data_IF_765840570619
#
_entry.id   IF_765840570619
#
_cell.length_a   1.000
_cell.length_b   1.000
_cell.length_c   1.000
_cell.angle_alpha   90.00
_cell.angle_beta   90.00
_cell.angle_gamma   90.00
#
_symmetry.space_group_name_H-M   'P 1'
#
loop_
_entity.id
_entity.type
_entity.pdbx_description
1 polymer ?
#
# COMPACT_ATOMS: atom_id res chain seq x y z
N UNK A 1 4.60 20.12 -2.72
CA UNK A 1 3.75 20.30 -1.27
C UNK A 1 4.40 20.30 -0.03
N UNK A 2 3.93 20.98 0.62
CA UNK A 2 4.77 21.17 1.82
C UNK A 2 4.82 19.84 2.95
N UNK A 3 5.79 20.02 3.53
CA UNK A 3 5.94 18.41 4.65
C UNK A 3 4.50 18.09 5.15
N UNK A 4 4.42 19.39 5.80
CA UNK A 4 3.48 18.99 6.88
C UNK A 4 1.86 18.49 6.69
N UNK A 5 1.83 19.30 5.19
CA UNK A 5 -0.01 18.46 4.15
C UNK A 5 0.73 16.95 4.07
N UNK A 6 1.97 16.98 3.44
CA UNK A 6 2.37 15.39 3.11
C UNK A 6 1.97 14.51 4.47
N UNK A 7 2.70 15.19 4.97
CA UNK A 7 2.49 13.85 6.32
C UNK A 7 0.99 13.81 7.15
N UNK A 8 0.29 14.92 6.80
CA UNK A 8 -0.56 14.86 7.46
C UNK A 8 -1.54 14.23 6.39
N UNK A 9 -1.64 14.31 5.42
CA UNK A 9 -2.08 13.53 4.10
C UNK A 9 -2.33 12.11 4.61
N UNK A 10 -0.79 11.82 4.83
CA UNK A 10 -0.37 10.22 5.02
C UNK A 10 -1.03 9.61 6.23
N UNK A 11 -0.84 10.45 7.35
CA UNK A 11 -1.60 9.76 8.76
C UNK A 11 -3.06 9.98 8.38
N UNK A 12 -4.23 10.73 7.85
CA UNK A 12 -5.50 10.62 7.90
C UNK A 12 -5.41 9.38 6.68
N UNK A 13 -5.07 9.32 5.76
CA UNK A 13 -5.26 8.57 4.73
C UNK A 13 -4.97 7.01 5.24
N UNK A 14 -3.90 6.68 6.08
CA UNK A 14 -3.82 5.76 6.49
C UNK A 14 -4.52 5.24 7.83
N UNK A 15 -4.83 6.22 8.40
CA UNK A 15 -5.75 6.28 9.86
C UNK A 15 -7.20 5.28 9.22
N UNK A 16 -7.83 6.22 7.82
CA UNK A 16 -9.38 5.55 7.45
C UNK A 16 -9.23 4.54 7.37
N UNK A 17 -8.07 3.74 6.19
CA UNK A 17 -7.63 2.16 5.68
C UNK A 17 -7.70 1.26 6.87
N UNK A 18 -7.26 1.87 8.35
CA UNK A 18 -6.91 1.02 9.33
C UNK A 18 -8.07 0.91 10.44
N UNK A 19 -8.89 2.33 10.63
CA UNK A 19 -10.14 1.98 10.65
C UNK A 19 -11.28 1.42 9.93
N UNK A 20 -11.21 1.01 8.93
CA UNK A 20 -12.34 0.16 7.80
C UNK A 20 -12.03 -0.94 8.15
N UNK A 21 -10.87 -1.06 8.15
CA UNK A 21 -10.22 -2.95 8.44
C UNK A 21 -10.77 -3.16 9.96
N UNK A 22 -10.19 -2.45 11.06
CA UNK A 22 -10.89 -2.67 12.28
C UNK A 22 -12.11 -2.82 12.93
N UNK A 23 -12.74 -1.79 12.21
CA UNK A 23 -14.47 -2.17 12.30
C UNK A 23 -14.91 -3.22 11.59
N UNK A 24 -14.49 -3.67 10.74
CA UNK A 24 -15.16 -4.96 9.91
C UNK A 24 -14.76 -6.33 10.82
N UNK A 25 -13.53 -6.04 11.66
CA UNK A 25 -13.58 -7.32 12.32
C UNK A 25 -13.64 -6.90 14.12
N UNK A 26 -14.21 -6.06 14.47
CA UNK A 26 -14.63 -5.74 15.65
C UNK A 26 -15.79 -6.66 15.42
N UNK A 27 -16.78 -6.91 14.51
CA UNK A 27 -17.84 -7.75 14.75
C UNK A 27 -17.72 -8.85 14.51
N UNK A 28 -16.62 -9.43 13.71
CA UNK A 28 -16.44 -11.02 13.48
C UNK A 28 -15.69 -11.59 14.15
N UNK A 29 -14.56 -10.86 14.74
CA UNK A 29 -13.54 -11.53 15.70
C UNK A 29 -13.40 -10.90 17.04
N UNK A 30 -14.26 -12.47 17.76
CA UNK A 30 -14.45 -11.99 19.20
C UNK A 30 -13.33 -12.38 20.14
N UNK A 31 -12.01 -13.09 19.49
CA UNK A 31 -11.05 -13.21 20.24
C UNK A 31 -9.93 -12.02 20.39
N UNK A 32 -10.41 -11.15 19.05
CA UNK A 32 -8.80 -10.08 18.84
C UNK A 32 -10.08 -8.85 19.33
N UNK A 33 -10.71 -8.89 19.66
CA UNK A 33 -11.86 -7.96 19.89
C UNK A 33 -11.24 -6.83 20.35
N UNK A 34 -10.55 -6.79 21.61
CA UNK A 34 -9.85 -5.59 22.27
C UNK A 34 -8.68 -4.89 21.26
N UNK A 35 -8.11 -5.82 20.55
CA UNK A 35 -6.67 -5.02 19.44
C UNK A 35 -7.54 -4.16 18.81
N UNK A 36 -8.72 -5.01 18.05
CA UNK A 36 -9.24 -3.83 17.18
C UNK A 36 -10.19 -2.81 17.83
N UNK A 37 -9.98 -2.47 19.12
CA UNK A 37 -10.90 -1.55 19.92
C UNK A 37 -9.44 -0.65 20.08
N UNK A 38 -8.69 -0.81 20.75
CA UNK A 38 -7.78 -0.12 20.47
C UNK A 38 -7.07 0.41 19.46
N UNK A 39 -7.23 -0.63 18.35
CA UNK A 39 -6.95 0.21 16.97
C UNK A 39 -7.70 1.29 16.68
N UNK A 40 -8.84 1.26 17.03
CA UNK A 40 -9.94 2.60 16.65
C UNK A 40 -9.70 3.65 17.62
N UNK A 41 -9.43 3.31 18.35
CA UNK A 41 -9.21 4.37 19.43
C UNK A 41 -7.83 5.34 19.19
N UNK A 42 -7.02 4.23 18.65
CA UNK A 42 -5.65 5.17 17.87
C UNK A 42 -5.62 5.60 16.98
N UNK A 43 -6.58 5.47 16.07
CA UNK A 43 -7.20 5.48 15.04
C UNK A 43 -8.00 7.06 14.93
N UNK A 44 -9.19 7.07 16.01
CA UNK A 44 -9.56 8.57 16.32
C UNK A 44 -8.75 9.48 16.47
N UNK A 45 -8.00 9.33 17.54
CA UNK A 45 -6.65 9.93 17.96
C UNK A 45 -5.83 10.53 16.70
N UNK A 46 -5.34 9.61 15.83
CA UNK A 46 -4.92 10.39 15.10
C UNK A 46 -5.21 11.09 13.82
N UNK A 47 -6.64 11.08 13.75
CA UNK A 47 -7.18 11.46 12.77
C UNK A 47 -8.07 12.91 13.87
N UNK A 48 -8.36 12.83 14.55
CA UNK A 48 -8.30 14.38 15.58
C UNK A 48 -7.06 15.22 15.82
N UNK A 49 -5.68 14.73 15.03
CA UNK A 49 -4.60 15.27 15.62
C UNK A 49 -4.09 15.10 17.08
N UNK A 50 -4.95 13.85 17.57
CA UNK A 50 -4.76 14.20 19.20
C UNK A 50 -3.59 13.37 19.36
N UNK A 51 -2.04 13.52 20.95
CA UNK A 51 -1.77 12.47 21.03
C UNK A 51 -0.88 11.78 19.70
N UNK A 52 -0.62 12.55 18.57
CA UNK A 52 -0.35 12.09 17.35
C UNK A 52 1.16 11.19 17.25
N UNK A 53 1.57 11.27 18.28
CA UNK A 53 3.11 9.90 18.51
C UNK A 53 2.24 8.75 19.45
N UNK A 54 2.15 8.90 20.19
CA UNK A 54 1.51 7.90 20.80
C UNK A 54 -0.09 7.06 20.23
N UNK A 55 -0.73 7.60 19.52
CA UNK A 55 -1.66 6.83 18.45
C UNK A 55 -0.71 6.45 17.31
N UNK A 56 0.24 6.74 16.64
CA UNK A 56 1.04 6.04 15.90
C UNK A 56 1.85 4.74 16.46
N UNK A 57 2.49 5.13 17.81
CA UNK A 57 3.33 3.37 18.18
C UNK A 57 1.39 2.85 18.88
N UNK A 58 0.45 3.49 18.94
CA UNK A 58 -0.24 2.28 19.41
C UNK A 58 -0.76 1.19 18.05
N UNK A 59 -0.80 2.29 17.05
CA UNK A 59 -1.28 1.70 16.17
C UNK A 59 -0.08 0.69 15.73
N UNK A 60 1.60 0.65 15.28
CA UNK A 60 2.18 -0.08 14.85
C UNK A 60 2.43 -1.11 15.64
N UNK A 61 2.36 -1.51 17.56
CA UNK A 61 2.63 -2.36 17.81
C UNK A 61 0.98 -3.08 17.80
N UNK A 62 -0.47 -2.51 17.23
CA UNK A 62 -1.07 -3.26 17.04
C UNK A 62 -1.29 -3.78 15.80
N UNK A 63 -0.99 -3.18 14.68
CA UNK A 63 -0.26 -3.62 13.12
C UNK A 63 0.95 -4.72 13.37
N UNK A 64 1.94 -5.05 14.19
CA UNK A 64 2.80 -5.98 14.32
C UNK A 64 2.19 -7.13 15.40
N UNK A 65 1.22 -6.79 15.91
CA UNK A 65 0.73 -8.37 16.66
C UNK A 65 -0.05 -8.61 15.91
N UNK A 66 -1.45 -8.14 15.18
CA UNK A 66 -2.24 -8.66 13.87
C UNK A 66 -1.22 -9.35 12.53
N UNK A 67 -0.09 -8.62 12.31
CA UNK A 67 0.61 -9.79 11.64
C UNK A 67 0.63 -11.15 11.84
N UNK A 68 1.64 -10.89 12.91
CA UNK A 68 1.75 -12.25 13.78
C UNK A 68 0.95 -13.16 13.87
N UNK A 69 -0.21 -12.39 14.18
CA UNK A 69 -0.94 -13.74 14.27
C UNK A 69 -1.70 -13.72 13.18
N UNK A 70 -2.17 -13.52 12.22
CA UNK A 70 -2.89 -13.70 11.16
C UNK A 70 -1.75 -14.39 10.17
N UNK A 71 -0.66 -14.65 9.33
CA UNK A 71 0.19 -14.84 9.02
C UNK A 71 -0.25 -15.19 7.77
N UNK A 72 -0.80 -14.26 6.78
CA UNK A 72 -1.67 -14.27 5.52
C UNK A 72 -0.82 -14.93 4.49
N UNK A 73 -1.65 -15.58 3.78
CA UNK A 73 -0.41 -16.78 2.68
C UNK A 73 -0.31 -16.07 1.62
N UNK A 74 -0.36 -14.55 1.23
CA UNK A 74 0.10 -13.49 0.84
C UNK A 74 1.53 -12.59 1.17
N UNK A 75 2.23 -13.43 2.14
CA UNK A 75 2.86 -13.11 3.07
C UNK A 75 2.79 -11.15 3.04
N UNK A 76 1.15 -10.40 3.68
CA UNK A 76 0.96 -9.05 3.57
C UNK A 76 1.37 -8.16 3.71
N UNK A 77 1.70 -8.29 2.15
CA UNK A 77 2.05 -6.83 1.27
C UNK A 77 1.55 -5.64 1.71
N UNK A 78 0.07 -5.30 1.82
CA UNK A 78 -0.33 -4.29 3.00
C UNK A 78 -0.32 -3.97 4.08
N UNK A 79 0.15 -4.96 4.73
CA UNK A 79 0.40 -5.32 5.89
C UNK A 79 1.63 -4.84 6.58
N UNK A 80 2.60 -5.15 5.91
CA UNK A 80 3.83 -4.71 5.55
C UNK A 80 3.93 -3.11 5.14
N UNK A 81 3.36 -2.57 4.20
CA UNK A 81 3.27 -1.51 3.69
C UNK A 81 2.70 -0.86 4.59
N UNK A 82 1.60 -1.22 5.09
CA UNK A 82 1.31 -0.60 6.56
C UNK A 82 1.73 -0.33 7.68
N UNK A 83 2.64 -1.17 8.56
CA UNK A 83 3.69 -1.02 9.51
C UNK A 83 4.96 -0.05 8.97
N UNK A 84 5.41 -0.20 7.16
CA UNK A 84 6.17 1.02 6.93
C UNK A 84 6.08 2.38 7.14
N UNK A 85 4.38 2.42 6.86
CA UNK A 85 4.09 4.13 6.83
C UNK A 85 4.14 3.95 8.53
N UNK A 86 3.45 3.61 8.84
CA UNK A 86 3.68 3.71 10.78
C UNK A 86 4.70 4.29 11.21
N UNK A 87 5.63 3.26 10.52
CA UNK A 87 7.03 3.47 11.41
C UNK A 87 8.17 4.91 10.91
N UNK A 88 7.44 5.10 9.32
CA UNK A 88 8.57 6.55 9.05
C UNK A 88 7.59 7.51 9.60
N UNK A 89 6.38 7.55 9.67
CA UNK A 89 5.75 8.69 10.44
C UNK A 89 5.77 8.04 11.99
N UNK A 90 6.21 7.64 12.73
CA UNK A 90 6.90 7.90 14.55
C UNK A 90 8.14 8.64 14.16
N UNK A 91 8.93 7.90 12.91
CA UNK A 91 10.31 7.96 12.69
C UNK A 91 9.89 9.97 12.73
N UNK A 92 9.37 10.59 11.64
CA UNK A 92 9.20 11.48 11.43
C UNK A 92 8.63 12.52 12.64
N UNK A 93 7.54 12.52 13.29
CA UNK A 93 7.50 12.77 14.56
C UNK A 93 8.51 12.66 15.60
N UNK A 94 9.45 11.64 16.29
CA UNK A 94 10.42 11.32 17.02
C UNK A 94 11.41 12.34 16.49
N UNK A 95 11.49 12.57 15.73
CA UNK A 95 12.87 13.03 14.80
C UNK A 95 13.71 14.92 15.76
N UNK A 96 15.14 14.38 16.01
CA UNK A 96 14.99 15.53 16.36
C UNK A 96 15.42 16.86 15.72
N UNK A 97 15.47 16.57 14.56
CA UNK A 97 15.66 17.94 13.72
C UNK A 97 14.48 17.69 12.38
N UNK A 98 14.62 19.01 11.36
CA UNK A 98 13.64 19.05 10.15
C UNK A 98 14.62 18.33 9.42
N UNK A 99 16.20 17.61 9.54
CA UNK A 99 16.65 16.84 8.49
C UNK A 99 16.08 15.16 8.64
N UNK A 100 16.09 15.21 10.35
CA UNK A 100 15.50 14.03 10.37
C UNK A 100 14.40 13.65 9.92
N UNK A 101 13.81 14.24 9.79
CA UNK A 101 12.25 14.34 9.79
C UNK A 101 12.20 14.07 8.69
N UNK A 102 12.79 14.79 7.03
CA UNK A 102 12.74 14.47 5.83
C UNK A 102 13.34 13.33 5.02
N UNK A 103 14.35 12.76 6.33
CA UNK A 103 14.89 11.33 5.90
C UNK A 103 13.96 10.19 6.43
N UNK A 104 13.21 10.28 7.55
CA UNK A 104 12.46 9.19 8.14
C UNK A 104 11.12 9.51 6.71
N UNK A 105 10.78 10.18 6.24
CA UNK A 105 9.92 10.32 5.15
C UNK A 105 10.10 10.10 3.81
N UNK A 106 11.25 10.73 3.39
CA UNK A 106 12.20 10.29 2.12
C UNK A 106 12.30 8.64 1.76
N UNK A 107 12.89 8.46 2.80
CA UNK A 107 13.00 6.79 3.33
C UNK A 107 11.32 5.94 2.81
N UNK A 108 10.06 6.44 3.27
CA UNK A 108 8.99 5.90 2.92
C UNK A 108 8.94 5.72 1.16
N UNK A 109 8.84 7.14 0.64
CA UNK A 109 8.89 7.61 -1.01
C UNK A 109 10.07 6.56 -2.03
N UNK A 110 11.16 6.24 -1.52
CA UNK A 110 12.33 5.20 -1.60
C UNK A 110 11.52 4.25 -1.54
N UNK A 111 11.16 3.61 -0.58
CA UNK A 111 10.56 1.82 -0.39
C UNK A 111 9.24 1.86 -0.92
N UNK A 112 8.55 2.68 -1.24
CA UNK A 112 7.60 2.84 -2.32
C UNK A 112 7.88 2.62 -3.72
N UNK A 113 8.97 3.92 -4.46
CA UNK A 113 9.23 3.16 -5.82
C UNK A 113 10.24 1.81 -5.40
N UNK A 114 10.82 1.73 -4.67
CA UNK A 114 11.59 0.02 -5.00
C UNK A 114 10.37 -0.72 -4.77
N UNK A 115 9.17 -0.65 -3.85
CA UNK A 115 8.24 -1.72 -4.03
C UNK A 115 7.23 -1.63 -5.43
N UNK A 116 7.31 -0.83 -5.95
CA UNK A 116 6.71 -1.33 -7.46
C UNK A 116 8.16 -2.15 -8.69
N UNK A 117 9.41 -1.00 -8.18
CA UNK A 117 10.63 -1.83 -9.34
C UNK A 117 11.16 -2.81 -8.73
N UNK A 118 10.87 -3.41 -7.94
CA UNK A 118 11.48 -4.77 -7.50
C UNK A 118 10.25 -5.73 -8.19
N UNK A 119 8.99 -5.43 -7.90
CA UNK A 119 7.97 -6.12 -8.60
C UNK A 119 8.02 -6.25 -9.85
N UNK A 120 7.83 -5.60 -10.10
CA UNK A 120 8.37 -5.48 -11.76
C UNK A 120 9.52 -6.57 -11.95
N UNK A 121 10.79 -6.44 -11.91
CA UNK A 121 11.49 -6.86 -12.07
C UNK A 121 11.80 -8.73 -11.66
N UNK A 122 10.90 -8.79 -10.21
CA UNK A 122 11.01 -10.15 -10.37
C UNK A 122 9.96 -10.73 -11.46
N UNK A 123 8.70 -10.25 -11.94
CA UNK A 123 8.01 -10.11 -12.58
C UNK A 123 8.84 -10.38 -14.35
N UNK A 124 9.41 -9.75 -14.55
CA UNK A 124 9.92 -9.36 -15.75
C UNK A 124 11.59 -10.80 -15.94
N UNK A 125 11.73 -11.51 -14.79
CA UNK A 125 12.31 -12.65 -14.71
C UNK A 125 12.13 -13.95 -14.92
N UNK A 126 10.87 -13.68 -14.20
CA UNK A 126 9.86 -15.03 -14.23
C UNK A 126 9.25 -15.69 -15.32
N UNK A 127 9.55 -16.42 -16.32
CA UNK A 127 8.66 -16.64 -17.21
C UNK A 127 7.73 -16.98 -17.62
N UNK A 128 6.78 -17.35 -16.39
CA UNK A 128 5.44 -17.06 -16.31
C UNK A 128 4.63 -16.03 -16.38
N UNK A 129 5.05 -15.22 -15.67
CA UNK A 129 4.67 -13.76 -15.46
C UNK A 129 4.93 -13.07 -17.53
N UNK A 130 5.94 -13.16 -18.00
CA UNK A 130 6.28 -13.16 -19.94
C UNK A 130 5.72 -13.62 -20.52
N UNK A 131 5.34 -15.27 -20.35
CA UNK A 131 4.48 -15.90 -20.95
C UNK A 131 2.45 -15.66 -20.56
N UNK A 132 2.40 -14.78 -19.63
CA UNK A 132 1.10 -14.58 -18.89
C UNK A 132 0.25 -15.59 -18.18
N UNK A 133 1.28 -16.64 -18.04
CA UNK A 133 0.17 -18.03 -17.20
C UNK A 133 0.92 -17.30 -16.01
N UNK A 134 1.18 -16.67 -15.06
CA UNK A 134 1.10 -16.14 -13.66
C UNK A 134 -0.37 -15.30 -13.60
N UNK A 135 -0.71 -14.72 -14.74
CA UNK A 135 -1.80 -13.80 -14.27
C UNK A 135 -3.06 -14.79 -15.12
N UNK A 136 -2.83 -15.94 -15.76
CA UNK A 136 -4.01 -16.89 -15.89
C UNK A 136 -4.50 -17.50 -14.85
N UNK A 137 -3.49 -17.94 -14.07
CA UNK A 137 -3.17 -18.68 -12.58
C UNK A 137 -4.03 -17.86 -11.46
N UNK A 138 -3.63 -16.66 -11.43
CA UNK A 138 -4.16 -15.40 -10.31
C UNK A 138 -5.79 -15.39 -11.02
N UNK A 139 -6.35 -15.20 -12.39
CA UNK A 139 -7.86 -15.42 -12.50
C UNK A 139 -8.09 -17.23 -12.44
N UNK A 140 -7.71 -17.72 -12.80
CA UNK A 140 -8.23 -19.59 -12.23
C UNK A 140 -8.14 -19.68 -10.95
N UNK A 141 -7.57 -19.61 -9.96
CA UNK A 141 -7.31 -19.66 -8.43
C UNK A 141 -7.76 -18.65 -7.92
N UNK A 142 -7.86 -17.56 -7.91
CA UNK A 142 -8.67 -16.73 -6.84
C UNK A 142 -9.50 -17.63 -6.02
N UNK A 143 -9.08 -17.02 -4.43
CA UNK A 143 -9.74 -17.67 -3.74
C UNK A 143 -11.32 -16.85 -2.92
N UNK A 144 -11.52 -15.28 -3.72
CA UNK A 144 -12.32 -14.43 -3.57
C UNK A 144 -13.68 -15.14 -4.52
N UNK A 145 -14.89 -15.04 -3.85
CA UNK A 145 -16.29 -15.58 -4.80
C UNK A 145 -16.21 -14.20 -6.04
N UNK A 146 -15.68 -13.15 -5.38
CA UNK A 146 -15.94 -11.94 -6.64
C UNK A 146 -15.45 -12.47 -7.79
N UNK A 147 -13.94 -13.50 -7.84
CA UNK A 147 -13.41 -13.69 -8.64
C UNK A 147 -13.85 -14.96 -9.55
N UNK A 148 -15.18 -15.55 -9.51
CA UNK A 148 -15.57 -16.74 -9.91
C UNK A 148 -16.08 -16.83 -11.46
N UNK A 149 -16.39 -15.49 -11.59
CA UNK A 149 -17.23 -14.93 -12.63
C UNK A 149 -16.06 -14.66 -13.58
N UNK A 150 -15.02 -14.05 -12.97
CA UNK A 150 -13.88 -13.77 -13.63
C UNK A 150 -12.92 -15.16 -14.25
N UNK A 151 -12.87 -16.32 -13.74
CA UNK A 151 -12.25 -17.63 -14.51
C UNK A 151 -12.17 -17.97 -15.99
N UNK A 152 -13.20 -17.28 -16.63
CA UNK A 152 -13.49 -17.73 -17.74
C UNK A 152 -12.15 -16.92 -18.26
N UNK A 153 -11.90 -15.82 -18.03
CA UNK A 153 -10.60 -14.83 -18.86
C UNK A 153 -9.06 -15.22 -18.21
N UNK A 154 -9.05 -16.88 -17.25
CA UNK A 154 -7.88 -17.30 -17.47
C UNK A 154 -7.54 -17.98 -19.25
N UNK A 155 -8.61 -18.26 -19.53
CA UNK A 155 -8.61 -18.97 -21.35
C UNK A 155 -8.33 -17.77 -22.11
N UNK A 156 -8.22 -16.47 -21.89
CA UNK A 156 -8.04 -15.80 -22.94
C UNK A 156 -6.02 -15.02 -23.07
N UNK A 157 -5.50 -15.86 -23.38
CA UNK A 157 -4.25 -16.04 -22.94
C UNK A 157 -2.97 -15.29 -24.19
N UNK A 158 -3.53 -15.05 -25.08
CA UNK A 158 -2.45 -13.41 -25.18
C UNK A 158 -3.29 -12.42 -25.26
N UNK A 159 -4.43 -12.15 -24.34
CA UNK A 159 -5.20 -10.74 -23.52
C UNK A 159 -4.16 -10.62 -22.15
N UNK A 160 -4.08 -11.83 -21.58
CA UNK A 160 -3.44 -11.83 -20.01
C UNK A 160 -1.75 -11.70 -20.12
N UNK A 161 -1.01 -11.99 -21.26
CA UNK A 161 0.36 -11.95 -21.89
C UNK A 161 0.56 -10.54 -21.66
N UNK A 162 -0.17 -9.72 -23.02
CA UNK A 162 -0.36 -8.21 -22.84
C UNK A 162 -0.77 -7.05 -21.76
N UNK A 163 -1.64 -7.73 -21.05
CA UNK A 163 -1.80 -7.31 -19.32
C UNK A 163 -0.61 -7.39 -18.56
N UNK A 164 -0.01 -8.80 -18.98
CA UNK A 164 1.24 -9.29 -18.22
C UNK A 164 2.52 -7.78 -18.32
N UNK A 165 2.86 -8.02 -19.35
CA UNK A 165 3.65 -7.28 -20.26
C UNK A 165 3.69 -5.44 -19.81
N UNK A 166 2.25 -5.12 -19.74
CA UNK A 166 1.42 -3.78 -19.16
C UNK A 166 2.25 -3.36 -17.95
N UNK A 167 2.18 -4.35 -16.68
CA UNK A 167 2.40 -4.28 -15.60
C UNK A 167 3.98 -4.53 -15.39
N UNK A 168 4.21 -5.27 -16.10
CA UNK A 168 5.73 -5.46 -15.67
C UNK A 168 6.35 -4.17 -16.50
N UNK A 169 5.88 -3.88 -17.48
CA UNK A 169 6.79 -2.10 -18.03
C UNK A 169 6.15 -1.21 -17.25
N UNK A 170 5.23 -1.30 -16.64
CA UNK A 170 4.86 -0.01 -15.72
C UNK A 170 5.51 0.22 -14.58
N UNK A 171 5.55 -1.58 -13.57
CA UNK A 171 6.87 -1.72 -12.95
C UNK A 171 7.87 -1.39 -12.70
N UNK A 172 8.52 -2.11 -13.22
CA UNK A 172 9.62 -1.69 -14.18
C UNK A 172 10.24 -0.25 -14.11
N UNK A 173 9.00 0.58 -15.10
CA UNK A 173 9.36 2.09 -15.46
C UNK A 173 9.01 2.94 -14.72
N UNK A 174 8.77 2.76 -13.53
CA UNK A 174 8.12 3.71 -12.30
C UNK A 174 8.99 4.13 -11.43
N UNK A 175 10.52 4.16 -11.21
CA UNK A 175 11.12 5.26 -10.67
C UNK A 175 11.64 6.40 -12.19
N UNK A 176 11.50 6.22 -13.65
CA UNK A 176 11.37 7.14 -13.98
C UNK A 176 10.66 8.32 -13.84
N UNK A 177 9.12 7.79 -13.22
CA UNK A 177 8.10 8.64 -13.34
C UNK A 177 8.31 9.91 -12.24
N UNK A 178 9.49 9.58 -11.25
CA UNK A 178 9.81 11.25 -10.65
C UNK A 178 10.78 12.04 -11.53
N UNK A 179 11.30 11.54 -12.57
CA UNK A 179 12.11 12.60 -13.61
C UNK A 179 10.69 13.89 -13.72
N UNK A 180 9.05 13.70 -13.22
CA UNK A 180 8.58 15.07 -13.86
C UNK A 180 7.42 14.70 -12.78
N UNK A 181 6.98 15.87 -12.38
CA UNK A 181 5.52 15.97 -11.41
C UNK A 181 4.39 15.21 -12.16
N UNK A 182 4.35 15.80 -13.87
CA UNK A 182 3.28 15.49 -14.78
C UNK A 182 3.53 13.82 -14.85
N UNK A 183 4.52 13.38 -15.08
CA UNK A 183 4.73 11.78 -15.30
C UNK A 183 4.43 11.03 -13.73
N UNK A 184 4.68 11.62 -12.37
CA UNK A 184 4.77 10.70 -11.21
C UNK A 184 3.03 10.87 -11.10
N UNK A 185 2.47 12.18 -11.23
CA UNK A 185 0.92 12.32 -10.76
C UNK A 185 -0.13 10.60 -11.68
N UNK A 186 0.32 11.09 -13.43
CA UNK A 186 -0.26 10.07 -14.50
C UNK A 186 0.01 8.40 -13.62
N UNK A 187 1.30 8.26 -13.04
CA UNK A 187 1.63 6.76 -13.09
C UNK A 187 1.26 6.21 -11.25
N UNK A 188 0.75 7.90 -10.40
CA UNK A 188 0.02 7.77 -9.63
C UNK A 188 -1.54 7.34 -9.54
N UNK A 189 -2.08 7.85 -10.57
CA UNK A 189 -3.36 7.33 -11.02
C UNK A 189 -3.46 6.07 -11.54
N UNK A 190 -2.80 5.84 -12.43
CA UNK A 190 -2.19 4.23 -13.42
C UNK A 190 -2.14 3.13 -12.36
N UNK A 191 -1.51 3.54 -11.15
CA UNK A 191 -1.14 2.86 -9.93
C UNK A 191 -2.59 2.78 -9.29
N UNK A 192 -3.25 3.40 -8.68
CA UNK A 192 -4.66 3.35 -7.85
C UNK A 192 -5.80 2.97 -8.96
N UNK A 193 -5.73 2.82 -10.17
CA UNK A 193 -6.81 2.49 -10.83
C UNK A 193 -5.99 0.42 -11.13
N UNK A 194 -5.03 0.28 -10.75
CA UNK A 194 -4.64 -0.97 -10.51
C UNK A 194 -5.05 -1.79 -9.25
N UNK A 195 -4.90 -0.42 -8.12
CA UNK A 195 -5.25 -1.22 -7.06
C UNK A 195 -6.61 -1.51 -6.58
N UNK A 196 -7.30 -0.47 -7.61
CA UNK A 196 -8.29 -0.57 -7.21
C UNK A 196 -9.48 -1.87 -8.17
N UNK A 197 -8.62 -1.93 -9.56
CA UNK A 197 -8.80 -3.71 -10.36
C UNK A 197 -8.81 -4.93 -9.57
N UNK A 198 -7.63 -4.78 -8.49
CA UNK A 198 -7.31 -5.85 -7.76
C UNK A 198 -8.21 -5.70 -6.89
N UNK A 199 -8.40 -4.48 -6.00
CA UNK A 199 -9.70 -4.68 -5.39
C UNK A 199 -10.68 -5.01 -5.09
N UNK A 200 -11.63 -4.92 -6.93
CA UNK A 200 -12.80 -5.21 -7.50
C UNK A 200 -12.99 -6.82 -7.78
N UNK A 201 -11.73 -6.66 -8.72
CA UNK A 201 -11.78 -8.26 -8.93
C UNK A 201 -11.20 -9.60 -7.97
N UNK A 202 -10.26 -9.16 -7.16
CA UNK A 202 -9.79 -10.24 -6.22
C UNK A 202 -10.14 -10.05 -4.75
N UNK A 203 -10.65 -8.92 -4.27
CA UNK A 203 -11.38 -8.44 -3.09
C UNK A 203 -10.30 -8.16 -2.34
N UNK A 204 -8.88 -8.01 -2.72
CA UNK A 204 -7.54 -7.35 -2.01
C UNK A 204 -8.16 -5.55 -1.45
N UNK A 205 -9.18 -5.47 -0.85
CA UNK A 205 -9.53 -3.98 -0.63
C UNK A 205 -8.76 -3.17 0.41
N UNK A 206 -8.28 -3.83 1.28
CA UNK A 206 -6.66 -3.27 2.01
C UNK A 206 -5.79 -2.76 1.52
N UNK A 207 -5.41 -3.31 0.32
CA UNK A 207 -3.77 -3.56 -0.72
C UNK A 207 -4.81 -1.95 -0.90
N UNK A 208 -5.58 -1.71 -1.46
CA UNK A 208 -5.83 -0.32 -2.10
C UNK A 208 -5.70 0.89 -1.34
N UNK A 209 -5.94 1.12 -0.17
CA UNK A 209 -6.29 2.43 0.25
C UNK A 209 -4.72 2.47 1.43
N UNK A 210 -4.05 0.90 1.69
CA UNK A 210 -3.03 1.44 2.07
C UNK A 210 -1.55 2.01 1.04
N UNK A 211 -1.81 1.30 0.11
CA UNK A 211 -1.01 1.75 -0.95
C UNK A 211 -1.13 3.52 -1.48
N UNK A 212 -2.27 3.83 -1.30
CA UNK A 212 -2.61 5.62 -1.48
C UNK A 212 -1.90 6.09 -0.39
N UNK A 213 -2.64 5.81 0.82
CA UNK A 213 -1.97 6.92 1.74
C UNK A 213 -0.20 6.71 1.57
N UNK A 214 0.40 5.87 1.33
CA UNK A 214 2.07 6.22 0.99
C UNK A 214 2.48 7.34 -0.14
N UNK A 215 1.01 7.84 -1.24
CA UNK A 215 1.44 8.43 -2.08
C UNK A 215 1.76 9.93 -1.67
N UNK A 216 1.08 10.81 -0.79
CA UNK A 216 1.51 12.09 -0.13
C UNK A 216 3.18 11.95 0.40
N UNK A 217 4.08 11.18 0.43
CA UNK A 217 5.19 10.87 0.37
C UNK A 217 6.11 11.07 -0.49
N UNK A 218 5.55 10.77 -1.51
CA UNK A 218 6.22 10.49 -3.40
C UNK A 218 6.42 12.04 -3.57
N UNK A 219 4.88 12.21 -3.74
CA UNK A 219 4.70 13.58 -4.22
C UNK A 219 5.16 14.90 -3.38
N UNK A 220 5.96 14.91 -2.36
CA UNK A 220 6.47 15.67 -1.62
C UNK A 220 7.82 15.25 -2.15
N UNK A 221 8.01 13.63 -2.07
CA UNK A 221 9.70 13.65 -2.41
C UNK A 221 10.19 14.04 -3.73
N UNK A 222 9.41 13.98 -4.31
CA UNK A 222 9.51 14.24 -5.90
C UNK A 222 10.17 16.05 -5.95
N UNK A 223 9.00 16.86 -5.49
CA UNK A 223 8.95 18.46 -5.29
C UNK A 223 10.31 18.83 -4.16
N UNK A 224 10.57 18.01 -3.49
CA UNK A 224 11.71 18.40 -2.43
C UNK A 224 13.16 17.95 -3.91
N UNK A 225 13.12 17.22 -4.29
CA UNK A 225 14.58 16.64 -5.10
C UNK A 225 14.47 17.68 -6.65
N UNK A 226 13.49 17.65 -6.99
CA UNK A 226 13.50 17.93 -8.44
C UNK A 226 12.72 19.52 -8.80
N UNK A 227 11.85 20.18 -7.52
CA UNK A 227 11.26 21.36 -7.58
C UNK A 227 11.82 22.15 -7.35
#
# INVERSE_FOLDING_TARGET
MSFECAQRLTEILLALALLQSALEHLVHSRQNRTVFAMRIICCGLLLGDLMTPWALLGLFLTAVFLLHRFQGPYNGGSDKMGILILFCLGLSHAAPSPFWQDMAFAYLAVQLTLSYFISGRVKLMNPEWRSGQALSDVFAFSAYPVAENLRGLANRTGILCAMSWLVIGFEVLFPLTLLSAPSLYFALIVASLFHMANAYLFGLNRFLWIWIAAYPSLIWFQDRIFG
#
